data_IF_527932808096
#
_entry.id   IF_527932808096
#
_cell.length_a   1.000
_cell.length_b   1.000
_cell.length_c   1.000
_cell.angle_alpha   90.00
_cell.angle_beta   90.00
_cell.angle_gamma   90.00
#
_symmetry.space_group_name_H-M   'P 1'
#
loop_
_entity.id
_entity.type
_entity.pdbx_description
1 polymer ?
#
# COMPACT_ATOMS: atom_id res chain seq x y z
N UNK A 1 -38.67 7.52 -0.78
CA UNK A 1 -38.59 7.77 -0.31
C UNK A 1 -37.47 9.39 0.30
N UNK A 2 -37.25 8.64 1.38
CA UNK A 2 -35.75 9.08 2.15
C UNK A 2 -34.33 8.52 1.85
N UNK A 3 -34.58 7.59 1.15
CA UNK A 3 -33.92 6.50 0.43
C UNK A 3 -32.92 7.23 -1.19
N UNK A 4 -33.70 7.93 -1.65
CA UNK A 4 -33.11 8.32 -2.89
C UNK A 4 -32.67 9.90 -2.78
N UNK A 5 -32.65 10.48 -1.84
CA UNK A 5 -32.03 11.83 -1.42
C UNK A 5 -30.51 11.81 -0.83
N UNK A 6 -29.99 10.69 0.05
CA UNK A 6 -29.45 10.37 0.30
C UNK A 6 -27.62 10.16 -0.42
N UNK A 7 -28.15 9.35 -1.63
CA UNK A 7 -27.12 9.11 -2.85
C UNK A 7 -27.05 10.43 -3.75
N UNK A 8 -27.57 11.57 -3.40
CA UNK A 8 -27.23 12.89 -4.61
C UNK A 8 -26.19 13.63 -3.72
N UNK A 9 -25.82 13.26 -2.41
CA UNK A 9 -24.93 13.89 -1.61
C UNK A 9 -23.30 12.98 -2.10
N UNK A 10 -23.41 11.41 -2.14
CA UNK A 10 -22.22 10.20 -1.72
C UNK A 10 -21.42 10.85 -3.26
N UNK A 11 -20.30 10.63 -2.58
CA UNK A 11 -18.88 10.57 -3.25
C UNK A 11 -17.31 9.69 -2.96
N UNK A 12 -17.38 9.11 -4.22
CA UNK A 12 -16.29 8.02 -3.97
C UNK A 12 -15.89 8.01 -5.60
N UNK A 13 -14.34 7.93 -5.10
CA UNK A 13 -13.28 7.81 -6.24
C UNK A 13 -12.35 6.00 -5.61
N UNK A 14 -11.91 5.37 -7.07
CA UNK A 14 -11.20 4.68 -7.08
C UNK A 14 -9.34 5.09 -7.01
N UNK A 15 -8.43 4.93 -6.64
CA UNK A 15 -7.40 5.45 -6.66
C UNK A 15 -6.23 4.37 -6.25
N UNK A 16 -5.33 4.27 -7.46
CA UNK A 16 -4.34 3.62 -7.25
C UNK A 16 -2.75 4.08 -6.58
N UNK A 17 -2.28 3.40 -5.41
CA UNK A 17 -1.08 3.81 -5.00
C UNK A 17 -0.15 3.46 -5.84
N UNK A 18 0.89 4.11 -6.51
CA UNK A 18 1.74 3.29 -7.33
C UNK A 18 3.20 4.25 -6.65
N UNK A 19 4.38 3.46 -7.04
CA UNK A 19 5.24 4.44 -7.12
C UNK A 19 6.34 2.93 -7.00
N UNK A 20 7.90 2.96 -6.58
CA UNK A 20 9.31 2.09 -6.77
C UNK A 20 8.92 1.26 -5.17
N UNK A 21 9.50 0.12 -5.11
CA UNK A 21 9.27 -0.53 -4.03
C UNK A 21 9.91 0.31 -2.53
N UNK A 22 9.57 -0.05 -1.20
CA UNK A 22 9.96 0.64 -0.16
C UNK A 22 9.66 1.90 -0.05
N UNK A 23 9.07 2.65 -1.17
CA UNK A 23 8.99 4.18 -1.06
C UNK A 23 7.70 4.87 0.33
N UNK A 24 7.19 3.47 0.69
CA UNK A 24 6.54 3.78 1.93
C UNK A 24 4.76 3.47 1.36
N UNK A 25 4.24 2.85 0.26
CA UNK A 25 3.03 3.06 0.15
C UNK A 25 2.14 2.57 1.10
N UNK A 26 2.43 1.25 1.02
CA UNK A 26 1.68 0.45 2.23
C UNK A 26 1.35 1.19 3.62
N UNK A 27 2.54 1.92 3.62
CA UNK A 27 2.25 2.58 4.83
C UNK A 27 1.77 3.63 4.98
N UNK A 28 1.50 4.49 3.87
CA UNK A 28 0.81 5.58 3.67
C UNK A 28 -0.71 4.31 3.57
N UNK A 29 -0.93 3.70 2.81
CA UNK A 29 -2.58 2.93 2.84
C UNK A 29 -2.97 2.56 4.44
N UNK A 30 -2.13 1.94 4.86
CA UNK A 30 -2.72 1.51 6.77
C UNK A 30 -2.88 2.96 7.29
N UNK A 31 -2.14 4.00 7.36
CA UNK A 31 -2.14 5.61 7.62
C UNK A 31 -3.23 6.15 7.65
N UNK A 32 -3.82 6.31 6.21
CA UNK A 32 -5.12 6.45 5.80
C UNK A 32 -6.40 5.62 6.00
N UNK A 33 -6.32 4.23 6.28
CA UNK A 33 -7.17 3.38 7.07
C UNK A 33 -7.10 3.29 8.60
N UNK A 34 -6.20 4.22 9.38
CA UNK A 34 -6.02 4.02 10.14
C UNK A 34 -6.11 2.56 11.04
N UNK A 35 -5.81 1.56 10.19
CA UNK A 35 -5.81 0.00 10.60
C UNK A 35 -4.42 -0.86 9.32
N UNK A 36 -3.99 -1.56 10.56
CA UNK A 36 -3.22 -2.22 9.51
C UNK A 36 -3.37 -2.99 8.50
N UNK A 37 -3.96 -3.11 7.67
CA UNK A 37 -4.25 -3.55 6.54
C UNK A 37 -3.06 -4.83 5.75
N UNK A 38 -2.03 -3.52 5.00
CA UNK A 38 -0.93 -3.54 3.87
C UNK A 38 0.51 -4.18 5.10
N UNK A 39 1.00 -5.66 4.65
CA UNK A 39 2.40 -5.42 5.32
C UNK A 39 3.23 -4.48 5.19
N UNK A 40 4.20 -4.28 6.00
CA UNK A 40 5.01 -3.35 5.99
C UNK A 40 6.57 -4.13 6.31
N UNK A 41 7.59 -3.94 5.28
CA UNK A 41 8.78 -4.38 5.79
C UNK A 41 9.92 -3.41 4.81
N UNK A 42 10.85 -3.48 5.19
CA UNK A 42 12.24 -2.70 4.40
C UNK A 42 12.96 -3.47 3.11
N UNK A 43 12.63 -5.15 2.98
CA UNK A 43 12.27 -5.86 2.35
C UNK A 43 11.93 -5.51 0.51
N UNK A 44 12.26 -5.44 -0.32
CA UNK A 44 11.77 -5.26 -1.57
C UNK A 44 10.68 -6.63 -1.81
N UNK A 45 10.04 -6.59 -2.77
CA UNK A 45 8.90 -7.14 -2.92
C UNK A 45 7.74 -8.14 -2.12
N UNK A 46 7.83 -7.05 -0.79
CA UNK A 46 6.70 -6.79 0.48
C UNK A 46 5.10 -7.07 -0.03
N UNK A 47 5.09 -5.84 -0.84
CA UNK A 47 3.66 -6.53 -1.47
C UNK A 47 3.40 -7.24 -2.66
N UNK A 48 3.24 -8.15 -2.65
CA UNK A 48 2.83 -9.30 -3.93
C UNK A 48 2.15 -9.12 -4.75
N UNK A 49 0.84 -9.31 -4.21
CA UNK A 49 -0.39 -8.95 -4.29
C UNK A 49 -1.18 -7.50 -4.25
N UNK A 50 -1.91 -7.24 -5.13
CA UNK A 50 -2.78 -6.23 -5.08
C UNK A 50 -3.81 -6.26 -4.02
N UNK A 51 -3.79 -5.25 -3.60
CA UNK A 51 -4.47 -5.32 -1.79
C UNK A 51 -5.44 -3.68 -2.07
N UNK A 52 -6.46 -4.09 -1.56
CA UNK A 52 -7.80 -3.12 -1.69
C UNK A 52 -7.77 -2.61 -0.21
N UNK A 53 -8.44 -1.11 -0.15
CA UNK A 53 -8.47 -0.62 0.74
C UNK A 53 -9.47 0.31 0.75
N UNK A 54 -10.41 0.35 1.43
CA UNK A 54 -11.79 0.86 1.83
C UNK A 54 -11.90 2.16 3.13
N UNK A 55 -12.03 3.11 2.48
CA UNK A 55 -12.29 4.16 3.68
C UNK A 55 -13.59 5.02 3.28
N UNK A 56 -14.15 5.35 4.49
CA UNK A 56 -15.70 5.73 4.67
C UNK A 56 -15.96 6.20 5.79
N UNK A 57 -16.37 7.96 5.08
CA UNK A 57 -16.56 8.87 6.27
C UNK A 57 -17.96 9.81 5.40
N UNK A 58 -18.63 9.76 6.34
CA UNK A 58 -19.49 10.26 6.01
C UNK A 58 -20.33 9.99 4.55
N UNK A 59 -20.15 11.23 3.71
CA UNK A 59 -21.14 11.13 2.40
C UNK A 59 -19.36 10.44 0.73
N UNK A 60 -18.52 10.47 1.53
CA UNK A 60 -17.03 10.09 0.67
C UNK A 60 -16.12 8.91 1.07
N UNK A 61 -16.26 8.26 -0.03
CA UNK A 61 -16.22 6.69 -0.21
C UNK A 61 -14.52 6.62 -1.14
N UNK A 62 -13.85 6.21 -0.50
CA UNK A 62 -12.23 6.28 -1.32
C UNK A 62 -11.80 4.54 -1.13
N UNK A 63 -11.92 4.12 -2.33
CA UNK A 63 -11.15 2.53 -2.58
C UNK A 63 -10.05 2.90 -3.07
N UNK A 64 -8.85 2.40 -2.35
CA UNK A 64 -7.64 2.81 -2.59
C UNK A 64 -6.80 1.68 -3.10
N UNK A 65 -6.25 0.90 -3.68
CA UNK A 65 -5.44 0.14 -4.89
C UNK A 65 -4.26 0.27 -4.58
N UNK A 66 -3.56 -0.65 -3.07
CA UNK A 66 -1.75 -0.71 -2.73
C UNK A 66 -1.85 -1.49 -4.13
N UNK A 67 -0.58 -1.43 -5.03
CA UNK A 67 0.04 -2.01 -5.68
C UNK A 67 1.37 -2.65 -5.55
N UNK A 68 1.81 -3.62 -6.04
CA UNK A 68 3.53 -3.86 -6.05
C UNK A 68 4.16 -2.67 -6.47
N UNK A 69 5.34 -2.72 -5.64
CA UNK A 69 6.24 -1.73 -6.41
C UNK A 69 6.92 -1.75 -7.82
N UNK A 70 6.89 -1.20 -9.07
CA UNK A 70 7.32 -1.01 -9.73
C UNK A 70 8.96 -1.53 -9.77
N UNK A 71 9.33 -2.71 -10.35
CA UNK A 71 10.96 -3.49 -10.68
C UNK A 71 11.16 -3.74 -11.80
N UNK A 72 11.79 -3.83 -12.19
CA UNK A 72 12.58 -4.28 -13.54
C UNK A 72 12.12 -5.84 -13.52
N UNK A 73 10.79 -6.64 -14.25
CA UNK A 73 11.10 -7.98 -14.51
C UNK A 73 12.30 -8.98 -14.63
N UNK A 74 12.22 -9.46 -13.78
CA UNK A 74 13.76 -11.05 -13.47
C UNK A 74 13.72 -12.27 -13.64
N UNK A 75 11.76 -12.44 -13.45
CA UNK A 75 11.58 -13.58 -13.00
C UNK A 75 9.93 -13.72 -13.14
N UNK A 76 8.96 -14.56 -13.66
CA UNK A 76 7.83 -14.71 -13.49
C UNK A 76 6.68 -14.18 -12.52
N UNK A 77 7.38 -13.67 -11.74
CA UNK A 77 6.89 -12.41 -10.19
C UNK A 77 6.79 -11.68 -10.26
N UNK A 78 7.90 -11.19 -11.31
CA UNK A 78 8.21 -9.35 -12.00
C UNK A 78 7.60 -9.33 -13.05
N UNK A 79 7.23 -10.17 -13.66
CA UNK A 79 6.24 -9.75 -14.89
C UNK A 79 4.59 -9.63 -14.11
N UNK A 80 4.48 -10.92 -13.47
CA UNK A 80 3.01 -10.34 -13.16
C UNK A 80 2.84 -9.24 -11.85
N UNK A 81 3.84 -8.64 -11.10
CA UNK A 81 3.50 -7.42 -10.28
C UNK A 81 3.46 -6.21 -11.52
N UNK A 82 4.71 -6.30 -12.74
CA UNK A 82 4.27 -4.97 -13.54
C UNK A 82 3.16 -4.96 -14.25
N UNK A 83 2.51 -6.45 -14.69
CA UNK A 83 1.03 -6.11 -15.35
C UNK A 83 -0.04 -5.91 -14.21
N UNK A 84 0.15 -6.20 -12.46
CA UNK A 84 -0.72 -6.11 -12.06
C UNK A 84 -0.61 -4.04 -11.74
N UNK A 85 0.52 -3.81 -11.69
CA UNK A 85 0.84 -2.35 -11.20
C UNK A 85 -0.29 -1.38 -13.01
N UNK A 86 0.50 -1.93 -14.22
CA UNK A 86 -0.63 -1.71 -15.26
C UNK A 86 -1.90 -1.43 -15.40
N UNK A 87 -2.05 -2.97 -14.84
CA UNK A 87 -4.08 -2.81 -14.90
C UNK A 87 -4.58 -1.88 -13.82
N UNK A 88 -3.60 -1.49 -12.76
CA UNK A 88 -4.74 -0.87 -11.36
C UNK A 88 -4.66 0.69 -12.21
N UNK A 89 -3.89 0.98 -13.26
CA UNK A 89 -3.44 2.75 -13.34
C UNK A 89 -4.14 2.69 -14.81
N UNK A 90 -4.70 1.47 -15.01
CA UNK A 90 -6.02 1.77 -16.17
C UNK A 90 -7.08 2.09 -15.62
N UNK A 91 -8.10 1.37 -14.71
CA UNK A 91 -8.85 1.61 -14.42
C UNK A 91 -9.46 1.99 -13.28
N UNK A 92 -8.70 3.24 -12.85
CA UNK A 92 -9.25 4.26 -11.72
C UNK A 92 -9.21 5.34 -12.53
N UNK A 93 -9.79 6.29 -10.95
CA UNK A 93 -9.79 7.97 -11.19
C UNK A 93 -9.03 8.22 -10.78
N UNK A 94 -8.17 8.24 -10.21
CA UNK A 94 -7.06 8.96 -10.09
C UNK A 94 -5.94 8.16 -9.35
N UNK A 95 -4.97 8.90 -9.73
CA UNK A 95 -3.28 8.08 -9.11
C UNK A 95 -2.42 8.97 -8.01
N UNK A 96 -2.01 7.80 -6.99
CA UNK A 96 -1.32 8.79 -5.93
C UNK A 96 0.36 7.72 -6.10
N UNK A 97 1.00 8.91 -6.74
CA UNK A 97 2.26 8.70 -6.98
C UNK A 97 3.49 9.25 -5.52
N UNK A 98 3.64 8.23 -5.07
CA UNK A 98 4.87 8.10 -3.72
C UNK A 98 5.95 7.59 -4.54
N UNK A 99 6.60 9.01 -3.93
CA UNK A 99 8.28 9.18 -3.99
C UNK A 99 9.04 8.88 -2.39
N UNK A 100 10.10 8.70 -2.01
CA UNK A 100 10.76 8.87 -1.05
C UNK A 100 11.26 10.18 -1.21
N UNK A 101 11.38 11.22 0.48
CA UNK A 101 12.37 12.03 0.25
C UNK A 101 13.60 11.95 0.05
N UNK A 102 14.17 12.90 -0.56
CA UNK A 102 15.87 12.68 -0.69
C UNK A 102 16.69 11.70 -1.87
N UNK A 103 15.78 11.14 -2.17
CA UNK A 103 16.10 10.29 -3.54
C UNK A 103 15.86 11.09 -4.87
N UNK A 104 16.92 10.67 -5.84
CA UNK A 104 16.87 10.58 -6.97
C UNK A 104 15.65 10.04 -7.73
N UNK A 105 14.99 10.67 -8.52
CA UNK A 105 14.31 10.58 -10.05
C UNK A 105 14.89 9.64 -10.40
N UNK A 106 13.82 8.37 -10.47
CA UNK A 106 14.25 7.14 -11.15
C UNK A 106 13.36 7.46 -12.81
N UNK A 107 14.16 6.18 -13.59
CA UNK A 107 13.23 6.28 -14.88
C UNK A 107 12.19 5.80 -14.80
N UNK A 108 11.99 4.70 -13.38
CA UNK A 108 10.32 3.82 -13.08
C UNK A 108 9.86 4.89 -12.49
N UNK A 109 10.27 6.03 -12.13
CA UNK A 109 9.45 7.19 -11.48
C UNK A 109 8.77 8.15 -12.90
N UNK A 110 9.55 8.48 -13.96
CA UNK A 110 9.44 9.02 -14.97
C UNK A 110 8.63 8.52 -16.38
N UNK A 111 8.71 7.04 -16.08
CA UNK A 111 8.04 5.88 -16.93
C UNK A 111 6.25 5.93 -16.25
N UNK A 112 6.32 5.79 -14.95
CA UNK A 112 5.01 6.30 -14.08
C UNK A 112 4.25 7.20 -14.59
N UNK A 113 4.96 8.90 -14.65
CA UNK A 113 4.53 10.01 -15.02
C UNK A 113 4.44 9.99 -16.71
N UNK A 114 4.81 9.43 -17.39
CA UNK A 114 4.27 8.84 -19.12
C UNK A 114 3.30 8.41 -19.15
N UNK A 115 3.09 7.28 -18.40
CA UNK A 115 2.08 6.79 -18.29
C UNK A 115 0.62 7.42 -17.68
N UNK A 116 0.72 8.11 -16.46
CA UNK A 116 -0.49 9.35 -16.34
C UNK A 116 -1.01 10.10 -17.21
N UNK A 117 0.14 10.65 -17.96
CA UNK A 117 0.18 11.86 -19.29
C UNK A 117 -0.76 11.00 -20.52
N UNK A 118 -0.56 9.54 -21.08
CA UNK A 118 -0.82 9.07 -21.61
C UNK A 118 -2.66 8.38 -21.36
N UNK A 119 -2.64 7.97 -20.63
CA UNK A 119 -3.99 7.64 -19.89
C UNK A 119 -5.28 8.98 -19.49
N UNK A 120 -4.08 10.15 -19.13
CA UNK A 120 -5.27 11.24 -18.51
C UNK A 120 -5.82 11.01 -17.30
N UNK A 121 -4.85 10.35 -16.44
CA UNK A 121 -5.74 10.06 -15.37
C UNK A 121 -4.98 11.22 -14.62
N UNK A 122 -5.88 11.71 -13.45
CA UNK A 122 -5.22 12.81 -12.09
C UNK A 122 -4.64 11.96 -11.74
N UNK A 123 -3.35 12.88 -10.91
CA UNK A 123 -2.51 12.42 -10.21
C UNK A 123 -2.10 13.51 -8.75
N UNK A 124 -1.95 12.58 -7.80
CA UNK A 124 -1.87 13.28 -6.83
C UNK A 124 0.20 12.95 -6.39
N UNK A 125 1.00 13.78 -6.06
CA UNK A 125 2.34 13.01 -5.77
C UNK A 125 2.19 13.38 -4.05
N UNK A 126 2.77 11.91 -3.71
CA UNK A 126 3.13 12.17 -1.79
C UNK A 126 4.45 12.02 -2.10
N UNK A 127 5.28 12.79 -1.50
CA UNK A 127 6.64 12.90 -0.65
C UNK A 127 6.83 12.37 0.61
N UNK A 128 7.08 10.93 0.81
CA UNK A 128 7.48 10.19 1.98
C UNK A 128 8.76 10.49 2.30
N UNK A 129 8.36 9.87 3.40
CA UNK A 129 9.92 10.11 4.78
C UNK A 129 10.54 11.27 5.14
N UNK A 130 9.58 12.70 4.99
CA UNK A 130 10.24 13.63 5.24
C UNK A 130 10.84 13.87 6.41
N UNK A 131 10.32 13.15 7.61
CA UNK A 131 11.14 12.66 9.13
C UNK A 131 12.41 12.50 8.48
N UNK A 132 13.23 11.90 7.35
CA UNK A 132 14.41 11.64 7.45
C UNK A 132 15.33 12.43 7.26
N UNK A 133 14.55 13.56 6.53
CA UNK A 133 15.20 14.89 6.02
C UNK A 133 15.61 16.09 6.86
N UNK A 134 17.05 15.88 6.95
CA UNK A 134 18.01 16.88 7.66
C UNK A 134 18.11 18.55 7.02
N UNK A 135 17.48 18.56 5.72
CA UNK A 135 17.41 19.76 5.26
C UNK A 135 16.09 19.84 4.02
N UNK A 136 15.72 20.96 4.37
CA UNK A 136 14.47 21.20 3.96
C UNK A 136 14.36 21.56 2.16
N UNK A 137 15.49 22.19 1.88
CA UNK A 137 15.77 22.64 0.12
C UNK A 137 16.01 21.62 -0.37
N UNK A 138 16.91 20.61 -0.02
CA UNK A 138 16.55 18.98 -0.96
C UNK A 138 14.97 18.86 -1.19
N UNK A 139 14.04 18.83 -0.34
CA UNK A 139 12.99 18.21 -0.63
C UNK A 139 12.23 19.68 -1.89
N UNK A 140 12.29 21.23 -1.38
CA UNK A 140 12.24 22.09 -2.44
C UNK A 140 12.63 21.69 -3.67
N UNK A 141 13.96 21.20 -4.18
CA UNK A 141 14.42 20.92 -5.61
C UNK A 141 13.56 19.80 -6.22
N UNK A 142 13.38 18.68 -5.08
CA UNK A 142 12.42 17.39 -5.50
C UNK A 142 11.44 17.81 -6.25
N UNK A 143 10.53 18.56 -5.34
CA UNK A 143 9.30 19.29 -5.75
C UNK A 143 9.27 19.87 -7.17
N UNK A 144 10.10 20.81 -7.15
CA UNK A 144 10.35 21.28 -8.59
C UNK A 144 10.91 20.36 -9.78
N UNK A 145 11.26 19.61 -9.41
CA UNK A 145 11.87 18.52 -10.80
C UNK A 145 10.70 17.67 -10.63
N UNK A 146 9.78 17.10 -10.23
CA UNK A 146 8.70 16.48 -10.12
C UNK A 146 7.00 17.14 -11.09
N UNK A 147 7.66 18.59 -10.25
CA UNK A 147 6.68 19.07 -10.93
C UNK A 147 6.66 19.42 -12.31
N UNK A 148 7.82 19.36 -12.60
CA UNK A 148 8.11 19.85 -14.06
C UNK A 148 8.11 18.94 -15.26
N UNK A 149 7.77 18.01 -14.79
CA UNK A 149 7.97 16.48 -15.39
C UNK A 149 6.19 16.27 -15.48
N UNK A 150 5.00 16.62 -15.04
CA UNK A 150 3.37 16.35 -14.28
C UNK A 150 2.68 17.48 -14.13
N UNK A 151 1.72 17.44 -14.40
CA UNK A 151 0.81 18.96 -13.55
C UNK A 151 0.04 18.20 -13.09
N UNK A 152 0.52 17.58 -11.40
CA UNK A 152 -0.15 17.36 -10.61
C UNK A 152 -0.68 18.01 -9.84
N UNK A 153 -2.32 17.23 -9.85
CA UNK A 153 -3.20 18.37 -8.78
C UNK A 153 -3.40 18.31 -7.23
N UNK A 154 -1.84 18.02 -6.74
CA UNK A 154 -1.11 18.64 -5.56
C UNK A 154 0.17 17.71 -5.20
N UNK A 155 1.00 18.37 -4.85
CA UNK A 155 2.32 17.46 -4.02
C UNK A 155 2.38 18.00 -2.66
N UNK A 156 2.02 16.95 -1.62
CA UNK A 156 1.97 16.60 -0.42
C UNK A 156 3.39 16.31 0.15
N UNK A 157 4.04 16.89 0.74
CA UNK A 157 4.89 16.09 1.57
C UNK A 157 4.53 15.21 3.19
N UNK A 158 4.66 13.92 3.20
CA UNK A 158 3.93 13.48 4.45
C UNK A 158 5.72 12.64 4.78
N UNK A 159 5.06 11.87 6.35
CA UNK A 159 5.84 11.25 6.85
C UNK A 159 4.30 10.02 7.41
N UNK A 160 4.45 9.00 6.72
CA UNK A 160 3.43 7.82 6.83
C UNK A 160 3.99 7.37 8.41
N UNK A 161 5.04 7.45 8.86
CA UNK A 161 5.55 7.00 10.39
C UNK A 161 5.29 7.94 11.18
N UNK A 162 5.07 9.40 11.63
CA UNK A 162 4.80 10.12 11.94
C UNK A 162 3.17 10.81 12.04
N UNK A 163 3.15 10.32 10.64
CA UNK A 163 1.59 10.86 10.55
C UNK A 163 1.79 12.79 9.83
N UNK A 164 2.84 13.01 9.77
CA UNK A 164 3.10 14.64 9.31
C UNK A 164 2.54 14.35 8.00
N UNK A 165 1.55 15.89 7.52
CA UNK A 165 0.72 15.60 6.06
C UNK A 165 0.26 14.87 5.34
N UNK A 166 -0.24 14.07 6.51
CA UNK A 166 -1.81 12.79 6.46
C UNK A 166 -2.64 13.30 5.91
N UNK A 167 -3.28 14.20 7.21
CA UNK A 167 -4.13 15.04 6.78
C UNK A 167 -4.67 15.67 5.67
N UNK A 168 -3.60 16.54 5.45
CA UNK A 168 -3.23 17.41 4.24
C UNK A 168 -3.50 16.25 2.64
N UNK A 169 -2.94 15.44 2.73
CA UNK A 169 -2.59 14.23 1.94
C UNK A 169 -4.19 13.85 1.67
N UNK A 170 -5.12 13.46 2.87
CA UNK A 170 -6.33 12.90 2.65
C UNK A 170 -7.11 13.71 2.40
N UNK A 171 -7.41 15.25 2.59
CA UNK A 171 -8.10 16.82 2.29
C UNK A 171 -7.73 16.22 0.84
N UNK A 172 -6.60 16.15 0.11
CA UNK A 172 -6.56 16.10 -0.99
C UNK A 172 -6.98 15.29 -2.02
N UNK A 173 -6.92 14.17 -1.19
CA UNK A 173 -7.79 12.47 -1.94
C UNK A 173 -9.37 12.63 -2.21
N UNK A 174 -9.90 13.34 -0.87
CA UNK A 174 -11.06 13.69 -0.65
C UNK A 174 -11.59 14.46 -1.96
N UNK A 175 -10.44 15.59 -2.53
CA UNK A 175 -11.01 15.90 -3.45
C UNK A 175 -11.41 15.89 -4.61
N UNK A 176 -10.52 14.73 -4.90
CA UNK A 176 -10.44 14.21 -6.13
C UNK A 176 -11.98 12.99 -6.58
N UNK A 177 -12.79 12.72 -5.35
CA UNK A 177 -14.00 11.94 -5.33
C UNK A 177 -14.97 12.52 -6.01
N UNK A 178 -15.63 12.39 -6.90
CA UNK A 178 -16.36 12.62 -8.04
C UNK A 178 -17.97 12.22 -7.24
N UNK A 179 -19.59 12.53 -7.58
CA UNK A 179 -20.47 12.82 -7.39
C UNK A 179 -20.89 10.99 -8.05
N UNK A 180 -21.25 10.16 -7.57
CA UNK A 180 -21.70 8.73 -7.15
C UNK A 180 -21.71 7.89 -5.97
N UNK A 181 -22.88 6.91 -5.87
CA UNK A 181 -22.68 5.82 -4.75
C UNK A 181 -21.87 5.08 -4.29
N UNK A 182 -21.64 5.00 -3.12
CA UNK A 182 -20.90 3.89 -2.52
C UNK A 182 -20.71 2.67 -2.84
N UNK A 183 -19.39 2.15 -3.50
CA UNK A 183 -19.58 0.69 -3.65
C UNK A 183 -19.45 -0.41 -3.05
N UNK A 184 -19.07 -0.19 -1.75
CA UNK A 184 -18.79 -0.71 -0.53
C UNK A 184 -19.66 -0.26 0.54
N UNK A 185 -20.32 -1.20 1.70
CA UNK A 185 -20.86 -1.17 2.61
C UNK A 185 -19.76 -0.12 3.62
N UNK A 186 -20.69 0.84 4.35
CA UNK A 186 -19.85 1.63 5.63
C UNK A 186 -18.61 0.90 6.18
N UNK A 187 -18.89 0.33 6.79
CA UNK A 187 -18.05 -0.84 7.49
C UNK A 187 -17.22 -1.93 6.94
N UNK A 188 -16.90 -1.98 5.46
CA UNK A 188 -15.75 -2.46 4.98
C UNK A 188 -14.31 -2.06 5.11
N UNK A 189 -13.96 -2.61 5.30
CA UNK A 189 -12.11 -2.04 5.34
C UNK A 189 -11.88 -2.45 4.17
N UNK A 190 -11.95 -4.10 3.58
CA UNK A 190 -11.11 -4.60 2.54
C UNK A 190 -11.77 -5.88 2.16
N UNK A 191 -11.42 -6.18 0.48
CA UNK A 191 -12.25 -7.00 -0.76
C UNK A 191 -11.46 -7.99 -0.17
N UNK A 192 -9.86 -8.38 0.87
CA UNK A 192 -9.52 -9.34 1.33
C UNK A 192 -9.77 -10.64 1.81
N UNK A 193 -10.07 -11.78 1.80
CA UNK A 193 -10.82 -12.53 2.95
C UNK A 193 -9.62 -12.30 4.16
N UNK A 194 -9.97 -12.66 5.57
CA UNK A 194 -9.54 -12.55 6.60
C UNK A 194 -8.14 -13.42 6.75
N UNK A 195 -8.19 -14.36 6.54
CA UNK A 195 -7.13 -15.46 5.95
C UNK A 195 -6.26 -15.03 5.16
N UNK A 196 -6.39 -14.37 4.39
CA UNK A 196 -5.08 -13.52 3.47
C UNK A 196 -4.79 -12.83 4.31
N UNK A 197 -5.24 -11.56 5.40
CA UNK A 197 -4.78 -10.83 6.16
C UNK A 197 -3.83 -11.58 6.94
N UNK A 198 -4.54 -12.34 7.60
CA UNK A 198 -3.33 -13.14 8.60
C UNK A 198 -2.39 -14.04 8.03
N UNK A 199 -2.23 -14.55 6.65
CA UNK A 199 -1.33 -14.68 6.18
C UNK A 199 -0.32 -13.81 5.84
N UNK A 200 -0.58 -12.50 5.79
CA UNK A 200 0.26 -11.42 5.47
C UNK A 200 0.78 -10.82 6.65
N UNK A 201 0.09 -10.76 7.72
CA UNK A 201 0.68 -10.71 8.73
C UNK A 201 1.97 -11.69 9.49
N UNK A 202 1.25 -12.78 9.51
CA UNK A 202 2.66 -13.80 9.87
C UNK A 202 3.58 -13.73 9.13
N UNK A 203 3.53 -13.44 7.48
CA UNK A 203 4.87 -13.49 6.74
C UNK A 203 5.52 -11.81 6.79
N UNK A 204 4.68 -11.16 7.21
CA UNK A 204 5.67 -9.63 7.67
C UNK A 204 6.66 -10.27 9.18
N UNK A 205 5.98 -10.93 10.12
CA UNK A 205 6.53 -11.23 10.77
C UNK A 205 7.89 -12.17 10.81
N UNK A 206 7.62 -12.62 9.63
CA UNK A 206 8.70 -13.97 9.43
C UNK A 206 10.00 -13.14 8.66
N UNK A 207 9.27 -12.15 8.06
CA UNK A 207 10.35 -11.18 6.91
C UNK A 207 11.35 -10.83 8.16
N UNK A 208 10.38 -10.41 9.44
CA UNK A 208 11.06 -9.18 10.33
C UNK A 208 11.95 -9.66 11.25
N UNK A 209 11.76 -11.20 11.14
CA UNK A 209 12.80 -12.10 12.00
C UNK A 209 13.80 -12.89 10.88
N UNK A 210 13.72 -12.62 9.76
CA UNK A 210 15.14 -13.32 8.89
C UNK A 210 15.64 -12.48 8.71
N UNK A 211 17.01 -12.18 9.11
CA UNK A 211 17.83 -11.40 8.63
C UNK A 211 18.84 -11.36 7.32
N UNK A 212 18.65 -10.52 6.55
CA UNK A 212 19.29 -9.78 5.52
C UNK A 212 19.26 -10.62 3.62
N UNK A 213 19.18 -12.09 4.13
CA UNK A 213 19.18 -12.93 3.42
C UNK A 213 18.03 -13.52 2.28
N UNK A 214 16.60 -13.61 2.64
CA UNK A 214 15.61 -14.07 2.68
C UNK A 214 14.08 -13.57 2.57
N UNK A 215 14.04 -12.40 1.47
CA UNK A 215 13.15 -11.59 1.08
C UNK A 215 11.97 -12.27 0.10
N UNK A 216 12.57 -13.19 -0.38
CA UNK A 216 11.65 -14.03 -1.69
C UNK A 216 10.97 -15.34 -1.57
N UNK A 217 11.87 -16.31 -0.68
CA UNK A 217 11.38 -17.57 -0.22
C UNK A 217 10.03 -17.67 0.98
N UNK A 218 9.96 -17.00 0.92
CA UNK A 218 8.29 -17.48 2.20
C UNK A 218 7.25 -16.99 1.71
N UNK A 219 6.38 -18.08 1.97
CA UNK A 219 4.77 -18.25 1.66
C UNK A 219 4.56 -18.90 2.73
N UNK A 220 2.70 -17.79 3.60
CA UNK A 220 2.33 -18.33 4.54
C UNK A 220 1.31 -19.11 3.85
N UNK A 221 0.50 -20.08 4.38
CA UNK A 221 -0.33 -20.72 4.27
C UNK A 221 -1.36 -21.00 5.12
N UNK A 222 -2.60 -20.72 5.65
CA UNK A 222 -3.26 -20.79 6.72
C UNK A 222 -4.06 -22.13 6.97
N UNK A 223 -3.87 -22.94 7.53
CA UNK A 223 -4.48 -24.33 7.67
C UNK A 223 -6.09 -24.55 8.54
N UNK A 224 -5.68 -23.63 9.34
CA UNK A 224 -7.04 -23.36 9.91
C UNK A 224 -7.36 -22.41 11.29
N UNK A 225 -8.42 -22.01 11.26
CA UNK A 225 -8.67 -20.78 11.90
C UNK A 225 -10.02 -20.86 12.57
N UNK A 226 -9.82 -20.91 14.02
CA UNK A 226 -11.28 -20.98 14.55
C UNK A 226 -11.22 -20.62 16.32
N UNK A 227 -12.19 -19.43 15.66
CA UNK A 227 -12.59 -18.69 17.31
C UNK A 227 -12.95 -19.64 18.22
N UNK A 228 -12.52 -19.30 19.65
CA UNK A 228 -12.69 -20.14 21.18
C UNK A 228 -13.94 -19.79 21.17
N UNK A 229 -14.72 -20.60 21.85
CA UNK A 229 -16.20 -20.82 22.29
C UNK A 229 -16.36 -20.09 23.10
N UNK A 230 -16.92 -18.65 23.29
CA UNK A 230 -16.99 -17.92 24.65
C UNK A 230 -15.42 -16.46 25.19
N UNK A 231 -14.77 -17.03 24.02
CA UNK A 231 -13.75 -15.84 24.13
C UNK A 231 -13.58 -15.53 22.97
N UNK A 232 -12.61 -13.94 23.59
CA UNK A 232 -12.15 -13.19 21.76
C UNK A 232 -10.59 -13.13 21.78
N UNK A 233 -10.77 -15.01 21.54
CA UNK A 233 -9.21 -15.51 20.88
C UNK A 233 -9.89 -16.22 19.98
N UNK A 234 -8.75 -16.09 19.02
CA UNK A 234 -8.56 -16.64 17.55
C UNK A 234 -7.38 -17.63 17.47
N UNK A 235 -7.68 -18.94 17.42
CA UNK A 235 -6.90 -20.39 17.21
C UNK A 235 -5.96 -20.46 15.44
N UNK A 236 -5.22 -19.84 15.55
CA UNK A 236 -4.81 -19.65 14.10
C UNK A 236 -3.69 -21.17 13.99
N UNK A 237 -3.92 -21.78 13.01
CA UNK A 237 -2.93 -22.92 12.65
C UNK A 237 -2.10 -22.46 11.44
N UNK A 238 -0.75 -22.55 10.96
CA UNK A 238 -0.48 -22.01 9.67
C UNK A 238 1.06 -22.70 9.30
N UNK A 239 0.78 -22.60 8.64
CA UNK A 239 2.54 -23.61 7.47
C UNK A 239 3.29 -22.16 6.74
N UNK A 240 4.42 -22.11 7.42
CA UNK A 240 5.37 -21.37 6.74
C UNK A 240 6.15 -22.47 5.76
N UNK A 241 5.74 -22.09 4.25
CA UNK A 241 7.01 -22.50 2.75
C UNK A 241 7.83 -21.68 2.83
N UNK A 242 9.48 -22.12 2.70
CA UNK A 242 10.46 -21.63 2.96
C UNK A 242 10.82 -22.37 1.38
N UNK A 243 11.65 -21.74 0.98
CA UNK A 243 12.42 -22.04 -0.93
C UNK A 243 13.74 -22.98 -0.09
N UNK A 244 14.19 -22.96 1.05
CA UNK A 244 15.34 -23.37 0.77
C UNK A 244 15.51 -24.10 2.10
N UNK A 245 16.03 -24.98 2.73
CA UNK A 245 16.01 -25.78 4.10
C UNK A 245 17.30 -24.77 5.08
N UNK A 246 17.74 -24.36 4.68
CA UNK A 246 18.92 -23.06 5.33
C UNK A 246 17.20 -21.98 5.88
N UNK A 247 16.65 -21.59 5.16
CA UNK A 247 15.64 -20.53 5.83
C UNK A 247 14.76 -21.37 6.84
N UNK A 248 14.80 -22.51 6.80
CA UNK A 248 14.01 -23.35 8.03
C UNK A 248 14.95 -23.29 9.30
N UNK A 249 15.86 -23.94 8.91
CA UNK A 249 16.98 -23.55 10.35
C UNK A 249 16.96 -22.07 10.91
N UNK A 250 17.03 -21.09 10.11
CA UNK A 250 17.06 -19.31 10.34
C UNK A 250 15.49 -19.50 11.59
N UNK A 251 14.12 -19.65 10.69
CA UNK A 251 12.65 -19.55 11.62
C UNK A 251 13.02 -20.48 12.65
N UNK A 252 13.27 -21.23 13.05
CA UNK A 252 13.36 -22.69 13.93
C UNK A 252 14.19 -22.21 15.30
N UNK A 253 15.27 -21.41 15.05
CA UNK A 253 16.41 -20.70 15.72
C UNK A 253 15.72 -19.04 16.17
N UNK A 254 14.74 -18.73 15.18
CA UNK A 254 14.44 -17.56 15.96
C UNK A 254 13.09 -17.47 17.07
N UNK A 255 12.39 -19.09 16.74
CA UNK A 255 11.39 -19.05 17.63
C UNK A 255 11.63 -19.75 19.17
N UNK A 256 12.70 -20.84 18.74
CA UNK A 256 13.43 -21.00 20.58
C UNK A 256 14.23 -19.89 21.03
N UNK A 257 14.87 -18.68 20.69
CA UNK A 257 15.26 -17.10 21.72
C UNK A 257 13.78 -16.47 22.13
N UNK A 258 12.47 -16.73 21.69
CA UNK A 258 11.07 -15.97 22.13
C UNK A 258 10.63 -16.92 23.35
N UNK A 259 11.19 -17.93 23.69
CA UNK A 259 10.91 -18.56 24.89
C UNK A 259 11.68 -18.54 26.18
N UNK A 260 13.00 -18.16 25.57
CA UNK A 260 13.32 -17.79 27.17
C UNK A 260 13.62 -16.32 27.57
#
# INVERSE_FOLDING_TARGET
TMDTENYMNEKSAFIAIVGRPNVGKSSILNRLLGTKLAIVSNKPQTTRTRIMGVWTEGETQLVFIDTPGLIKPKNSLGDYMVKSVTSSVADVDACLLVVEANTKISKADEELVHRFKDLGVPALLAINKIDLLQDKSVLMEQIAKLSALYDFEAVVPVSAQDGNGMDALREELIALAEPGGHFFSEDTLTDQPERAIVAEIIREKALHALDDEIPHGIAVCIDRMKQRKGQNIMDIEATIVCERDSHKGCLLYTSDAADE
#
